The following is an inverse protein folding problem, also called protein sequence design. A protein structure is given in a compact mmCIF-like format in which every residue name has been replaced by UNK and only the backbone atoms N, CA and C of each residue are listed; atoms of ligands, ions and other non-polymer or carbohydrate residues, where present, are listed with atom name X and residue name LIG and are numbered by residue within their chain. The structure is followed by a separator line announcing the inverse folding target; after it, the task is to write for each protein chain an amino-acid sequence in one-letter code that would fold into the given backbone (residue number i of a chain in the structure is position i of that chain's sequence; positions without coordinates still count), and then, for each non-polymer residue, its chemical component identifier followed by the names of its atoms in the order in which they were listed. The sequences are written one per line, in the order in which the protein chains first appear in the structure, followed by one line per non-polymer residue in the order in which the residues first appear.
data_IF_753078668472
#
_entry.id   IF_753078668472
#
_cell.length_a   1.000
_cell.length_b   1.000
_cell.length_c   1.000
_cell.angle_alpha   90.00
_cell.angle_beta   90.00
_cell.angle_gamma   90.00
#
_symmetry.space_group_name_H-M   'P 1'
#
loop_
_entity.id
_entity.type
_entity.pdbx_description
1 polymer ?
#
# COMPACT_ATOMS: atom_id res chain seq x y z
N UNK A 1 18.40 20.53 -4.43
CA UNK A 1 17.35 19.03 -4.21
C UNK A 1 17.26 17.57 -3.88
N UNK A 2 19.37 17.44 -2.84
CA UNK A 2 18.99 16.08 -2.35
C UNK A 2 19.92 16.55 -1.10
N UNK A 3 19.13 15.83 -0.17
CA UNK A 3 20.14 15.10 1.19
C UNK A 3 20.08 13.91 0.83
N UNK A 4 20.07 12.82 -0.07
CA UNK A 4 20.41 11.56 -0.47
C UNK A 4 21.40 11.40 -1.10
N UNK A 5 21.94 10.06 -0.59
CA UNK A 5 23.62 9.93 -1.78
C UNK A 5 22.96 9.55 -2.81
N UNK A 6 23.57 9.98 -3.74
CA UNK A 6 23.34 9.37 -5.33
C UNK A 6 24.62 8.28 -5.33
N UNK A 7 25.19 7.71 -4.78
CA UNK A 7 26.22 6.85 -4.59
C UNK A 7 25.43 5.51 -4.84
N UNK A 8 24.04 5.47 -3.59
CA UNK A 8 23.17 4.01 -3.85
C UNK A 8 22.13 3.80 -4.95
N UNK A 9 22.08 2.69 -5.36
CA UNK A 9 21.13 2.27 -7.02
C UNK A 9 19.76 2.58 -6.18
N UNK A 10 19.59 2.68 -5.13
CA UNK A 10 18.29 3.02 -4.50
C UNK A 10 17.72 3.98 -3.86
N UNK A 11 18.38 5.25 -3.73
CA UNK A 11 18.76 6.66 -3.30
C UNK A 11 18.90 7.07 -5.13
N UNK A 12 19.37 6.64 -5.79
CA UNK A 12 19.44 7.59 -7.65
C UNK A 12 18.34 6.91 -7.98
N UNK A 13 17.55 5.68 -7.96
CA UNK A 13 16.27 5.55 -8.44
C UNK A 13 15.27 6.64 -7.89
N UNK A 14 15.56 6.45 -6.56
CA UNK A 14 14.35 8.05 -5.99
C UNK A 14 14.55 9.00 -6.62
N UNK A 15 15.44 9.76 -6.56
CA UNK A 15 15.85 10.79 -7.38
C UNK A 15 15.72 10.59 -8.68
N UNK A 16 15.82 10.21 -9.60
CA UNK A 16 15.29 10.15 -11.13
C UNK A 16 13.86 10.46 -10.82
N UNK A 17 13.34 10.14 -9.76
CA UNK A 17 11.57 10.09 -10.47
C UNK A 17 11.62 11.88 -10.08
N UNK A 18 12.24 12.54 -9.27
CA UNK A 18 12.05 14.14 -9.32
C UNK A 18 12.66 14.99 -10.01
N UNK A 19 13.86 14.24 -10.94
CA UNK A 19 14.64 14.98 -11.92
C UNK A 19 14.42 15.79 -13.13
N UNK A 20 12.64 15.11 -14.02
CA UNK A 20 12.30 15.35 -15.13
C UNK A 20 11.81 17.28 -15.00
N UNK A 21 11.20 17.31 -13.80
CA UNK A 21 10.84 19.05 -13.56
C UNK A 21 11.83 19.68 -13.21
N UNK A 22 13.13 19.26 -12.48
CA UNK A 22 14.34 20.23 -12.54
C UNK A 22 15.01 20.03 -14.31
N UNK A 23 15.09 19.28 -14.41
CA UNK A 23 15.62 18.99 -15.55
C UNK A 23 15.10 19.40 -17.09
N UNK A 24 13.81 20.13 -17.04
CA UNK A 24 13.13 20.30 -17.59
C UNK A 24 13.17 22.29 -17.76
N UNK A 25 13.21 22.71 -16.38
CA UNK A 25 13.87 23.73 -15.79
C UNK A 25 15.25 24.16 -16.20
N UNK A 26 16.13 23.59 -16.19
CA UNK A 26 17.46 23.35 -16.58
C UNK A 26 17.74 23.86 -18.03
N UNK A 27 16.99 22.75 -18.76
CA UNK A 27 16.85 23.04 -20.22
C UNK A 27 15.98 24.58 -20.95
N UNK A 28 14.98 24.67 -19.94
CA UNK A 28 14.47 26.02 -20.63
C UNK A 28 15.68 26.89 -20.53
N UNK A 29 16.19 27.47 -19.03
CA UNK A 29 17.37 28.33 -18.18
C UNK A 29 18.34 28.04 -19.97
N UNK A 30 18.65 26.99 -20.18
CA UNK A 30 19.78 26.35 -21.11
C UNK A 30 19.36 27.25 -22.37
N UNK A 31 18.07 26.80 -22.89
CA UNK A 31 17.83 27.06 -24.37
C UNK A 31 18.01 28.95 -23.89
N UNK A 32 16.96 29.86 -22.96
CA UNK A 32 17.27 31.10 -22.78
C UNK A 32 18.72 31.28 -23.22
N UNK A 33 19.90 30.95 -22.34
CA UNK A 33 20.79 31.31 -22.35
C UNK A 33 22.22 31.08 -23.51
N UNK A 34 21.20 30.49 -24.21
CA UNK A 34 21.86 29.78 -25.79
C UNK A 34 20.91 31.16 -26.75
N UNK A 35 19.99 31.63 -26.35
CA UNK A 35 19.28 32.40 -27.51
C UNK A 35 20.19 33.77 -27.13
N UNK A 36 20.20 33.87 -25.75
CA UNK A 36 21.09 35.41 -25.60
C UNK A 36 22.20 35.65 -25.75
N UNK A 37 23.26 34.82 -25.67
CA UNK A 37 24.37 34.54 -26.61
C UNK A 37 24.19 34.52 -28.06
N UNK A 38 23.62 33.98 -29.34
CA UNK A 38 23.39 34.12 -30.34
C UNK A 38 22.47 35.66 -30.59
N UNK A 39 21.76 36.15 -30.03
CA UNK A 39 21.13 37.77 -30.11
C UNK A 39 22.68 38.65 -29.84
N UNK A 40 23.33 38.25 -29.08
CA UNK A 40 24.70 39.06 -29.13
C UNK A 40 25.27 39.03 -29.60
N UNK A 41 26.13 37.28 -30.49
CA UNK A 41 26.97 37.55 -31.58
C UNK A 41 26.38 38.30 -32.60
N UNK A 42 25.29 38.09 -32.56
CA UNK A 42 24.33 39.07 -33.88
C UNK A 42 24.76 40.41 -34.15
N UNK A 43 24.22 40.87 -32.90
CA UNK A 43 24.38 42.18 -32.73
C UNK A 43 25.71 43.14 -32.61
N UNK A 44 26.84 42.26 -32.39
CA UNK A 44 28.42 42.28 -32.54
C UNK A 44 29.02 41.73 -33.66
N UNK A 45 28.89 41.82 -35.13
CA UNK A 45 29.54 41.05 -35.61
C UNK A 45 31.27 41.88 -35.80
N UNK A 46 31.73 42.50 -35.36
CA UNK A 46 33.29 42.86 -35.05
C UNK A 46 34.12 41.62 -34.24
N UNK A 47 33.27 41.33 -33.65
CA UNK A 47 34.15 40.13 -32.56
C UNK A 47 34.16 38.62 -33.14
N UNK A 48 33.55 38.77 -33.92
CA UNK A 48 33.47 37.64 -34.66
C UNK A 48 34.77 37.73 -35.73
N UNK A 49 35.36 36.48 -36.23
CA UNK A 49 36.56 36.43 -36.95
C UNK A 49 35.86 36.57 -38.50
N UNK A 50 36.88 36.53 -39.30
CA UNK A 50 36.44 36.83 -40.54
C UNK A 50 35.68 36.11 -41.61
N UNK A 51 35.72 34.35 -41.11
CA UNK A 51 34.92 33.37 -41.50
C UNK A 51 33.98 32.99 -40.82
N UNK A 52 33.44 33.80 -39.83
CA UNK A 52 32.28 33.82 -39.31
C UNK A 52 30.91 33.75 -39.20
N UNK A 53 31.37 34.68 -40.81
CA UNK A 53 29.81 35.65 -41.85
C UNK A 53 29.31 33.58 -42.25
N UNK A 54 30.42 33.15 -42.04
CA UNK A 54 30.00 31.47 -42.57
C UNK A 54 29.22 30.46 -41.03
N UNK A 55 28.89 31.32 -40.07
CA UNK A 55 28.13 30.58 -39.16
C UNK A 55 26.87 31.11 -39.54
N UNK A 56 26.63 29.42 -40.15
CA UNK A 56 25.82 29.16 -41.30
C UNK A 56 23.98 29.58 -40.79
N UNK A 57 23.46 29.91 -41.65
CA UNK A 57 21.85 30.16 -41.43
C UNK A 57 20.98 28.94 -40.75
N UNK A 58 21.81 28.05 -40.02
CA UNK A 58 21.19 27.34 -38.80
C UNK A 58 21.35 28.05 -37.75
N UNK A 59 21.73 29.30 -37.48
CA UNK A 59 21.27 30.25 -36.39
C UNK A 59 20.09 30.92 -36.37
N UNK A 60 19.21 30.57 -37.56
CA UNK A 60 17.37 30.63 -37.82
C UNK A 60 17.30 30.11 -36.15
N UNK A 61 16.25 30.76 -35.61
CA UNK A 61 14.92 30.35 -34.32
C UNK A 61 14.62 28.97 -34.31
N UNK A 62 14.81 28.58 -35.54
CA UNK A 62 14.25 27.09 -36.05
C UNK A 62 14.62 25.94 -36.00
N UNK A 63 16.02 25.80 -36.58
CA UNK A 63 16.55 24.43 -36.49
C UNK A 63 16.68 24.09 -35.00
N UNK A 64 17.16 24.60 -34.18
CA UNK A 64 17.56 24.45 -32.58
C UNK A 64 15.76 24.08 -32.08
N UNK A 65 15.29 24.36 -31.79
CA UNK A 65 13.31 24.00 -31.55
C UNK A 65 13.19 22.94 -32.36
N UNK A 66 13.40 22.49 -33.86
CA UNK A 66 13.46 20.85 -34.64
C UNK A 66 14.31 19.88 -34.56
N UNK A 67 15.72 20.63 -33.85
CA UNK A 67 16.39 19.49 -33.49
C UNK A 67 16.41 18.66 -32.49
N UNK A 68 16.02 19.83 -31.34
CA UNK A 68 15.21 19.48 -29.74
C UNK A 68 13.47 18.49 -30.06
N UNK A 69 13.10 19.05 -30.71
CA UNK A 69 11.96 18.06 -31.12
C UNK A 69 11.85 16.94 -31.81
N UNK A 70 13.15 16.62 -32.78
CA UNK A 70 13.39 15.74 -33.30
C UNK A 70 13.94 14.91 -32.62
N UNK A 71 14.97 14.97 -31.32
CA UNK A 71 15.53 14.53 -30.43
C UNK A 71 14.62 13.51 -29.52
N UNK A 72 13.62 14.88 -28.83
CA UNK A 72 12.34 14.25 -28.01
C UNK A 72 11.45 13.32 -28.35
N UNK A 73 11.13 13.26 -29.70
CA UNK A 73 10.48 12.60 -30.70
C UNK A 73 11.01 11.59 -30.81
N UNK A 74 12.80 11.04 -31.05
CA UNK A 74 13.34 9.92 -31.30
C UNK A 74 13.51 9.30 -30.09
N UNK A 75 13.44 10.14 -28.77
CA UNK A 75 13.15 9.99 -27.12
C UNK A 75 11.83 8.77 -27.32
N UNK A 76 10.82 9.70 -27.33
CA UNK A 76 9.58 9.11 -27.32
C UNK A 76 9.30 8.27 -27.73
N UNK A 77 9.74 7.86 -29.25
CA UNK A 77 9.21 6.66 -29.95
C UNK A 77 9.83 5.86 -29.41
N UNK A 78 11.36 5.66 -29.18
CA UNK A 78 11.81 4.52 -28.75
C UNK A 78 11.59 3.90 -27.60
N UNK A 79 10.96 4.88 -26.54
CA UNK A 79 10.86 4.48 -25.41
C UNK A 79 9.05 4.56 -25.34
N UNK A 80 8.63 4.75 -26.07
CA UNK A 80 6.55 4.40 -26.40
C UNK A 80 6.11 3.53 -25.59
N UNK A 81 6.65 1.99 -26.07
CA UNK A 81 6.08 1.44 -25.17
C UNK A 81 5.91 0.69 -23.77
N UNK A 82 7.55 1.37 -23.58
CA UNK A 82 8.09 1.53 -21.92
C UNK A 82 7.40 2.73 -20.59
N UNK A 83 6.53 3.41 -21.84
CA UNK A 83 6.59 4.80 -21.01
C UNK A 83 4.36 4.73 -21.15
N UNK A 84 3.92 3.98 -22.57
CA UNK A 84 2.56 3.99 -22.33
C UNK A 84 1.65 3.47 -21.59
N UNK A 85 1.01 4.53 -20.56
CA UNK A 85 0.28 3.98 -19.94
C UNK A 85 -0.89 4.18 -19.77
N UNK A 86 -1.45 4.55 -21.16
CA UNK A 86 -2.77 4.77 -21.61
C UNK A 86 -4.05 4.00 -21.61
N UNK A 87 -3.53 2.60 -21.53
CA UNK A 87 -4.20 1.59 -21.13
C UNK A 87 -4.23 0.88 -19.63
N UNK A 88 -3.12 1.49 -18.81
CA UNK A 88 -2.98 1.08 -17.43
C UNK A 88 -4.81 1.50 -16.64
N UNK A 89 -4.91 0.67 -16.36
CA UNK A 89 -5.64 1.42 -15.05
C UNK A 89 -5.58 0.49 -13.73
N UNK A 90 -4.64 0.24 -13.27
CA UNK A 90 -4.04 -0.72 -11.93
C UNK A 90 -3.79 0.63 -11.22
N UNK A 91 -3.93 1.75 -11.23
CA UNK A 91 -3.67 3.01 -9.92
C UNK A 91 -5.23 3.17 -9.41
N UNK A 92 -6.11 2.98 -10.75
CA UNK A 92 -7.72 3.20 -10.35
C UNK A 92 -8.18 2.35 -9.76
N UNK A 93 -7.88 0.89 -10.12
CA UNK A 93 -8.69 -0.49 -9.64
C UNK A 93 -7.88 -0.90 -8.38
N UNK A 94 -6.41 -0.62 -7.54
CA UNK A 94 -5.97 -0.73 -6.57
C UNK A 94 -6.88 0.07 -5.77
N UNK A 95 -6.94 1.73 -6.03
CA UNK A 95 -7.92 1.95 -5.17
C UNK A 95 -9.08 2.09 -4.72
N UNK A 96 -10.11 1.39 -5.39
CA UNK A 96 -11.11 0.72 -5.94
C UNK A 96 -11.66 -0.69 -5.08
N UNK A 97 -10.34 -1.45 -5.26
CA UNK A 97 -10.21 -2.92 -4.22
C UNK A 97 -10.08 -2.25 -2.92
N UNK A 98 -9.40 -1.69 -2.79
CA UNK A 98 -9.15 -0.79 -1.29
C UNK A 98 -10.00 -0.28 -0.90
N UNK A 99 -10.65 0.56 -1.31
CA UNK A 99 -12.20 1.05 -0.72
C UNK A 99 -13.45 0.13 -0.58
N UNK A 100 -13.50 -0.87 -1.44
CA UNK A 100 -14.51 -2.23 -1.41
C UNK A 100 -14.57 -2.67 0.75
N UNK A 101 -13.17 -2.83 0.74
CA UNK A 101 -13.57 -3.68 2.11
C UNK A 101 -14.03 -3.03 3.24
N UNK A 102 -13.93 -1.34 2.62
CA UNK A 102 -14.95 -0.41 3.84
C UNK A 102 -16.20 -0.21 3.95
N UNK A 103 -17.14 -0.80 5.20
CA UNK A 103 -18.02 -0.48 5.13
C UNK A 103 -19.01 1.04 4.63
N UNK A 104 -19.95 0.73 3.97
CA UNK A 104 -20.90 1.86 3.56
C UNK A 104 -21.74 2.27 5.02
N UNK A 105 -21.04 3.13 5.86
CA UNK A 105 -21.50 3.86 7.42
C UNK A 105 -21.24 4.91 7.63
N UNK A 106 -22.15 5.65 8.21
CA UNK A 106 -21.88 7.04 8.76
C UNK A 106 -20.50 7.36 9.73
N UNK A 107 -19.75 7.91 9.41
CA UNK A 107 -17.99 8.14 9.78
C UNK A 107 -17.37 6.99 10.19
N UNK A 108 -16.84 7.16 8.65
CA UNK A 108 -15.46 6.29 8.49
C UNK A 108 -14.04 6.75 8.45
N UNK A 109 -13.33 6.13 9.35
CA UNK A 109 -11.64 6.93 9.29
C UNK A 109 -11.10 5.91 8.39
N UNK A 110 -10.11 6.22 7.69
CA UNK A 110 -9.04 5.30 6.91
C UNK A 110 -8.05 6.15 7.75
N UNK A 111 -7.26 5.33 7.99
CA UNK A 111 -5.60 5.96 8.38
C UNK A 111 -4.91 5.11 7.40
N UNK A 112 -4.26 6.03 6.61
CA UNK A 112 -3.17 5.58 5.45
C UNK A 112 -1.65 5.99 6.32
N UNK A 113 -0.70 5.11 5.08
CA UNK A 113 0.35 4.99 5.49
C UNK A 113 1.00 4.29 3.91
N UNK A 114 2.27 5.05 3.11
CA UNK A 114 2.43 5.09 2.78
C UNK A 114 1.90 6.10 1.04
N UNK A 115 3.00 6.35 0.04
CA UNK A 115 2.39 7.09 -0.59
C UNK A 115 1.68 6.50 -1.93
N UNK A 116 1.72 5.37 -2.18
CA UNK A 116 1.44 4.78 -2.67
C UNK A 116 -0.44 4.32 -2.40
N UNK A 117 -0.58 4.10 -1.28
CA UNK A 117 -1.67 3.81 -0.62
C UNK A 117 -2.45 5.36 -0.26
N UNK A 118 -2.00 6.20 -0.51
CA UNK A 118 -2.73 7.19 0.44
C UNK A 118 -2.90 8.58 -1.13
N UNK A 119 -2.58 8.18 -2.37
CA UNK A 119 -2.54 8.79 -3.65
C UNK A 119 -3.61 8.27 -4.43
N UNK A 120 -3.77 6.26 -4.02
CA UNK A 120 -4.67 5.74 -4.93
C UNK A 120 -5.97 6.25 -4.14
N UNK A 121 -6.10 6.00 -2.68
CA UNK A 121 -6.90 6.17 -1.79
C UNK A 121 -8.02 7.89 -2.62
N UNK A 122 -6.97 8.86 -2.59
CA UNK A 122 -7.58 10.19 -2.63
C UNK A 122 -8.20 10.34 -4.54
N UNK A 123 -7.17 9.75 -4.99
CA UNK A 123 -7.67 9.94 -5.93
C UNK A 123 -8.97 9.11 -6.56
N UNK A 124 -9.07 8.22 -5.60
CA UNK A 124 -10.66 7.57 -6.02
C UNK A 124 -11.67 8.58 -5.42
N UNK A 125 -11.35 8.66 -3.80
CA UNK A 125 -12.66 8.98 -3.49
C UNK A 125 -12.49 10.43 -3.43
N UNK A 126 -11.88 11.58 -4.43
CA UNK A 126 -12.16 12.84 -4.43
C UNK A 126 -12.22 12.87 -5.89
N UNK A 127 -11.61 12.43 -6.30
CA UNK A 127 -11.58 13.02 -8.00
C UNK A 127 -12.31 12.12 -8.94
N UNK A 128 -12.73 10.91 -8.59
CA UNK A 128 -13.49 10.19 -9.16
C UNK A 128 -15.29 10.65 -8.56
N UNK A 129 -15.12 10.83 -7.08
CA UNK A 129 -15.89 11.53 -6.16
C UNK A 129 -16.90 12.70 -6.89
N UNK A 130 -15.79 13.71 -7.38
CA UNK A 130 -16.30 15.30 -8.03
C UNK A 130 -16.82 14.76 -9.44
N UNK A 131 -16.20 14.16 -10.26
CA UNK A 131 -16.92 13.76 -11.56
C UNK A 131 -18.18 13.12 -11.23
N UNK A 132 -18.55 11.70 -10.28
CA UNK A 132 -19.86 11.39 -10.12
C UNK A 132 -20.54 11.59 -9.28
N UNK A 133 -20.85 13.40 -8.91
CA UNK A 133 -21.92 13.98 -8.29
C UNK A 133 -23.35 13.15 -8.00
N UNK A 134 -23.80 12.55 -9.24
CA UNK A 134 -24.51 11.35 -8.66
C UNK A 134 -24.80 10.33 -7.91
N UNK A 135 -25.48 10.69 -6.55
CA UNK A 135 -25.46 9.35 -5.02
C UNK A 135 -25.30 8.35 -6.12
N UNK A 136 -26.17 7.98 -7.22
CA UNK A 136 -26.50 6.51 -7.92
C UNK A 136 -25.31 6.19 -8.00
N UNK A 137 -23.73 6.46 -9.03
CA UNK A 137 -22.68 6.27 -9.25
C UNK A 137 -21.88 5.39 -8.22
N UNK A 138 -21.75 6.77 -6.72
CA UNK A 138 -21.00 6.15 -5.47
C UNK A 138 -21.31 4.76 -5.49
N UNK A 139 -22.37 4.04 -5.83
CA UNK A 139 -22.83 2.91 -5.15
C UNK A 139 -22.69 1.61 -6.49
N UNK A 140 -22.06 1.68 -7.32
CA UNK A 140 -21.72 1.51 -8.47
C UNK A 140 -20.32 1.07 -8.78
N UNK A 141 -19.31 2.37 -8.13
CA UNK A 141 -17.96 2.00 -9.05
C UNK A 141 -17.17 2.57 -7.01
N UNK A 142 -18.34 2.13 -6.04
CA UNK A 142 -17.60 1.15 -4.85
C UNK A 142 -16.86 2.95 -4.08
N UNK A 143 -17.23 4.26 -4.62
CA UNK A 143 -16.78 5.47 -4.05
C UNK A 143 -17.66 5.85 -2.89
N UNK A 144 -16.84 6.09 -1.58
CA UNK A 144 -17.80 6.06 -0.12
C UNK A 144 -17.37 7.66 0.19
N UNK A 145 -19.22 7.75 0.22
CA UNK A 145 -19.17 9.61 0.27
C UNK A 145 -18.97 9.80 1.75
N UNK A 146 -18.82 9.26 2.55
CA UNK A 146 -18.64 9.31 4.15
C UNK A 146 -17.13 8.94 4.56
N UNK A 147 -16.48 8.60 4.20
CA UNK A 147 -15.06 8.43 4.32
C UNK A 147 -14.09 9.42 4.80
N UNK A 148 -13.67 9.22 5.88
CA UNK A 148 -12.53 10.43 6.06
C UNK A 148 -10.92 9.70 5.95
N UNK A 149 -10.61 10.32 5.26
CA UNK A 149 -9.36 9.52 4.81
C UNK A 149 -7.74 10.96 5.81
N UNK A 150 -7.14 9.97 6.47
CA UNK A 150 -5.72 10.67 7.44
C UNK A 150 -4.46 9.92 7.37
N UNK A 151 -3.40 10.52 6.60
CA UNK A 151 -2.11 10.10 6.24
C UNK A 151 -1.43 10.10 7.73
N UNK A 152 -1.25 9.01 8.02
CA UNK A 152 -0.02 8.45 8.91
C UNK A 152 1.14 9.84 8.98
N UNK A 153 1.51 9.74 7.93
CA UNK A 153 3.11 10.48 7.72
C UNK A 153 2.95 11.75 7.58
N UNK A 154 1.27 12.79 7.29
CA UNK A 154 1.45 13.69 7.66
C UNK A 154 0.78 14.47 8.45
N UNK A 155 0.14 13.86 9.35
CA UNK A 155 -0.55 14.28 10.28
C UNK A 155 0.70 13.94 11.85
N UNK A 156 1.98 13.44 11.30
CA UNK A 156 3.25 14.30 11.86
C UNK A 156 3.71 15.30 11.77
N UNK A 157 3.08 16.23 11.25
CA UNK A 157 3.36 17.83 11.03
C UNK A 157 2.11 18.73 11.89
N UNK A 158 2.59 19.31 12.40
CA UNK A 158 1.80 20.59 13.48
C UNK A 158 0.97 21.51 12.48
N UNK A 159 1.45 21.71 11.31
CA UNK A 159 0.80 22.60 10.08
C UNK A 159 -0.16 21.79 9.50
N UNK A 160 -0.41 20.31 9.45
CA UNK A 160 -0.99 19.79 8.94
C UNK A 160 -2.74 19.57 9.55
N UNK A 161 -1.93 19.16 11.19
CA UNK A 161 -2.72 19.14 12.07
C UNK A 161 -3.71 20.33 11.99
N UNK A 162 -3.14 21.83 12.02
CA UNK A 162 -3.74 22.75 12.23
C UNK A 162 -4.45 23.16 11.16
N UNK A 163 -4.27 22.35 9.58
CA UNK A 163 -4.60 23.13 8.82
C UNK A 163 -6.34 22.04 8.65
N UNK A 164 -6.17 21.20 8.94
CA UNK A 164 -7.73 20.12 8.98
C UNK A 164 -8.52 20.08 10.38
N UNK A 165 -8.09 20.37 11.58
CA UNK A 165 -8.92 20.26 12.68
C UNK A 165 -9.55 21.36 12.44
N UNK A 166 -11.07 20.26 12.91
CA UNK A 166 -12.34 21.44 13.06
C UNK A 166 -12.88 21.91 11.27
N UNK A 167 -11.98 21.09 9.92
CA UNK A 167 -12.32 21.52 8.68
C UNK A 167 -12.83 20.48 7.85
N UNK A 168 -14.03 20.67 6.88
CA UNK A 168 -14.10 19.76 5.44
C UNK A 168 -14.12 18.44 6.14
N UNK A 169 -14.11 17.44 5.54
CA UNK A 169 -14.17 16.11 6.07
C UNK A 169 -13.73 15.32 7.31
N UNK A 170 -12.81 16.55 8.42
CA UNK A 170 -12.22 16.16 9.34
C UNK A 170 -12.59 16.97 10.62
N UNK A 171 -14.17 17.56 10.02
CA UNK A 171 -14.74 18.33 11.22
C UNK A 171 -15.38 18.14 12.29
N UNK A 172 -15.59 16.45 12.42
CA UNK A 172 -15.84 15.76 14.03
C UNK A 172 -14.88 14.86 14.10
N UNK A 173 -13.39 14.81 13.23
CA UNK A 173 -12.63 14.22 13.62
C UNK A 173 -11.71 15.17 15.02
N UNK A 174 -11.58 14.00 16.16
CA UNK A 174 -10.98 14.65 17.24
C UNK A 174 -9.37 14.24 16.89
N UNK A 175 -9.00 15.55 17.47
CA UNK A 175 -7.25 15.19 17.37
C UNK A 175 -6.71 15.81 18.65
N UNK A 176 -6.11 14.52 19.31
CA UNK A 176 -5.99 15.14 20.66
C UNK A 176 -4.65 15.88 21.20
N UNK A 177 -4.01 16.30 19.79
CA UNK A 177 -2.75 17.17 20.37
C UNK A 177 -2.30 17.95 19.38
N UNK A 178 -0.81 18.43 18.93
CA UNK A 178 -0.89 19.09 17.93
C UNK A 178 -0.55 18.58 16.77
N UNK A 179 0.28 17.44 16.52
CA UNK A 179 0.87 16.48 15.73
C UNK A 179 0.80 14.96 16.33
N UNK A 180 1.14 14.14 15.41
CA UNK A 180 1.26 12.60 15.88
C UNK A 180 2.64 12.30 15.74
N UNK A 181 2.98 11.64 17.32
CA UNK A 181 4.47 11.04 17.67
C UNK A 181 4.96 11.57 19.06
N UNK A 182 6.09 11.60 19.12
CA UNK A 182 6.83 11.98 21.02
C UNK A 182 6.94 13.39 20.80
N UNK A 183 6.95 14.54 19.97
CA UNK A 183 6.92 15.81 20.43
C UNK A 183 6.38 16.48 21.08
N UNK A 184 7.03 17.28 22.17
CA UNK A 184 5.76 18.13 23.09
C UNK A 184 4.86 18.51 22.66
N UNK A 185 3.29 18.15 23.25
CA UNK A 185 2.38 18.42 22.90
C UNK A 185 1.66 17.54 21.65
N UNK A 186 2.35 16.47 21.01
CA UNK A 186 2.04 15.36 20.35
C UNK A 186 1.17 14.54 20.81
N UNK A 187 0.58 13.99 19.99
CA UNK A 187 0.02 12.57 20.51
C UNK A 187 0.20 11.05 19.85
N UNK A 188 0.16 10.16 20.47
CA UNK A 188 0.48 8.89 19.99
C UNK A 188 -0.74 8.65 19.10
N UNK A 189 -0.75 7.11 18.52
CA UNK A 189 -1.76 6.68 17.59
C UNK A 189 -3.05 5.83 18.54
N UNK A 190 -3.06 5.66 19.62
CA UNK A 190 -3.75 5.31 20.70
C UNK A 190 -4.73 6.09 21.25
N UNK A 191 -4.46 7.22 21.33
CA UNK A 191 -5.03 8.33 21.74
C UNK A 191 -5.70 8.85 20.88
N UNK A 192 -5.51 9.14 19.48
CA UNK A 192 -6.10 9.21 18.54
C UNK A 192 -7.73 8.22 17.93
N UNK A 193 -7.09 6.97 18.41
CA UNK A 193 -7.69 5.81 17.88
C UNK A 193 -9.07 5.89 19.46
N UNK A 194 -8.59 5.95 20.61
CA UNK A 194 -9.31 6.17 21.69
C UNK A 194 -10.63 7.57 21.58
N UNK A 195 -10.00 8.77 20.97
CA UNK A 195 -10.97 9.81 20.77
C UNK A 195 -11.92 9.50 20.02
N UNK A 196 -11.80 8.91 19.40
CA UNK A 196 -12.41 8.40 17.98
C UNK A 196 -13.89 7.71 17.92
N UNK A 197 -12.92 6.13 18.76
CA UNK A 197 -13.29 4.66 18.43
C UNK A 197 -15.21 4.67 18.50
N UNK A 198 -15.41 5.41 19.45
CA UNK A 198 -17.25 5.03 19.96
C UNK A 198 -17.88 5.60 18.55
N UNK A 199 -17.34 6.68 18.40
CA UNK A 199 -18.17 7.43 16.99
C UNK A 199 -17.96 7.18 15.78
N UNK A 200 -16.85 6.41 15.72
CA UNK A 200 -15.68 6.03 14.16
C UNK A 200 -15.87 4.88 13.61
N UNK A 201 -16.20 4.19 12.46
CA UNK A 201 -15.68 2.88 12.44
C UNK A 201 -14.31 3.35 11.27
N UNK A 202 -13.09 2.75 12.46
CA UNK A 202 -11.37 2.84 11.79
C UNK A 202 -10.79 2.03 10.92
N UNK A 203 -10.50 2.05 9.97
CA UNK A 203 -9.50 1.36 9.34
C UNK A 203 -7.98 1.72 8.83
N UNK A 204 -7.24 1.03 9.12
CA UNK A 204 -6.03 1.08 8.19
C UNK A 204 -5.10 0.30 6.90
N UNK A 205 -4.44 1.14 5.97
CA UNK A 205 -4.40 1.04 4.71
C UNK A 205 -2.85 1.01 4.91
N UNK A 206 -2.29 0.27 4.31
CA UNK A 206 -0.55 0.33 4.49
C UNK A 206 0.01 0.25 5.56
N UNK A 207 -0.78 -0.38 6.14
CA UNK A 207 -0.39 -0.79 8.08
C UNK A 207 0.01 0.32 8.94
N UNK A 208 0.40 0.13 10.43
CA UNK A 208 0.49 1.12 11.41
C UNK A 208 2.25 1.71 11.48
N UNK A 209 2.30 2.64 11.55
CA UNK A 209 3.73 3.47 11.56
C UNK A 209 4.07 2.28 13.06
N UNK A 210 5.57 2.08 12.16
CA UNK A 210 6.35 0.68 13.00
C UNK A 210 7.02 1.44 14.17
N UNK A 211 7.11 2.64 14.52
CA UNK A 211 7.74 3.29 15.21
C UNK A 211 6.87 4.06 16.53
N UNK A 212 5.22 3.33 16.74
CA UNK A 212 4.31 3.57 17.37
C UNK A 212 3.54 2.39 17.73
N UNK A 213 3.95 1.77 18.85
CA UNK A 213 3.58 0.57 18.95
C UNK A 213 1.90 0.70 20.00
N UNK A 214 1.64 1.99 20.10
CA UNK A 214 1.05 2.28 21.82
C UNK A 214 -0.53 1.66 21.32
N UNK A 215 -0.95 1.26 20.13
CA UNK A 215 -2.20 0.95 19.80
C UNK A 215 -2.37 -0.77 20.24
N UNK A 216 -1.24 -1.55 20.61
CA UNK A 216 -0.53 -2.93 20.43
C UNK A 216 -1.86 -3.42 21.96
N UNK A 217 -1.76 -4.40 22.33
CA UNK A 217 -2.25 -4.25 23.68
C UNK A 217 -0.68 -4.89 24.05
N UNK A 218 -0.60 -4.57 25.19
CA UNK A 218 0.67 -4.79 26.33
C UNK A 218 0.82 -6.15 27.12
N UNK A 219 1.39 -6.84 26.31
CA UNK A 219 1.90 -8.31 26.90
C UNK A 219 2.47 -8.27 28.31
N UNK A 220 1.39 -8.82 28.90
CA UNK A 220 1.27 -9.39 30.64
C UNK A 220 0.41 -8.42 31.14
N UNK A 221 -0.23 -7.30 30.77
CA UNK A 221 -1.22 -6.86 31.03
C UNK A 221 -2.55 -6.48 30.35
N UNK A 222 -3.85 -7.41 29.74
CA UNK A 222 -4.22 -7.31 29.62
C UNK A 222 -5.40 -6.16 29.74
N UNK A 223 -5.62 -5.75 30.79
CA UNK A 223 -6.39 -4.93 31.92
C UNK A 223 -6.36 -3.88 31.56
N UNK A 224 -5.36 -3.26 30.85
CA UNK A 224 -4.87 -1.85 30.11
C UNK A 224 -5.41 -1.87 28.35
N UNK A 225 -6.01 -2.87 28.24
CA UNK A 225 -6.80 -3.00 27.00
C UNK A 225 -5.70 -2.47 25.80
N UNK A 226 -6.40 -2.45 24.32
CA UNK A 226 -5.80 -2.65 23.30
C UNK A 226 -6.27 -2.63 21.75
N UNK A 227 -5.56 -2.46 20.67
CA UNK A 227 -6.56 -2.78 19.62
C UNK A 227 -5.54 -3.76 18.91
N UNK A 228 -6.41 -4.48 18.07
CA UNK A 228 -5.90 -5.46 17.19
C UNK A 228 -6.58 -5.14 15.78
N UNK A 229 -5.66 -5.50 14.68
CA UNK A 229 -5.80 -5.53 13.30
C UNK A 229 -6.49 -6.54 12.65
N UNK A 230 -8.05 -6.28 11.85
CA UNK A 230 -8.41 -7.69 11.52
C UNK A 230 -8.99 -7.11 9.71
N UNK A 231 -8.34 -8.45 9.47
CA UNK A 231 -8.14 -8.01 7.95
C UNK A 231 -9.31 -7.98 7.06
N UNK A 232 -9.30 -7.25 6.32
CA UNK A 232 -10.80 -7.10 5.21
C UNK A 232 -10.81 -6.77 3.77
N UNK A 233 -10.12 -7.73 3.20
CA UNK A 233 -9.53 -7.24 1.88
C UNK A 233 -7.97 -6.56 1.90
N UNK A 234 -8.06 -5.58 1.60
CA UNK A 234 -6.82 -4.75 0.97
C UNK A 234 -6.69 -3.81 2.54
N UNK A 235 -7.98 -3.84 3.41
CA UNK A 235 -7.58 -2.97 4.53
C UNK A 235 -8.15 -3.65 5.83
N UNK A 236 -7.00 -3.23 7.07
CA UNK A 236 -7.48 -3.57 8.18
C UNK A 236 -8.43 -2.88 9.15
N UNK A 237 -9.83 -3.94 9.67
CA UNK A 237 -10.26 -2.76 10.67
C UNK A 237 -9.70 -2.92 11.86
N UNK A 238 -9.70 -1.51 12.59
CA UNK A 238 -9.03 -1.18 14.00
C UNK A 238 -10.47 -1.97 14.83
N UNK A 239 -10.15 -3.08 15.84
CA UNK A 239 -11.09 -3.52 16.47
C UNK A 239 -10.34 -3.24 18.03
N UNK A 240 -11.06 -3.30 19.26
CA UNK A 240 -10.53 -3.41 20.38
C UNK A 240 -10.46 -4.75 21.07
N UNK A 241 -9.56 -5.11 21.33
CA UNK A 241 -8.96 -6.74 21.87
C UNK A 241 -10.11 -7.95 22.60
N UNK A 242 -10.84 -7.20 23.11
CA UNK A 242 -12.05 -7.86 24.26
C UNK A 242 -13.13 -8.10 22.26
N UNK A 243 -12.98 -7.10 21.75
CA UNK A 243 -13.65 -7.47 20.86
C UNK A 243 -14.48 -8.99 20.09
N UNK A 244 -15.57 -9.58 20.07
CA UNK A 244 -16.02 -10.99 19.78
C UNK A 244 -16.15 -11.28 18.23
N UNK A 245 -14.98 -11.24 17.57
CA UNK A 245 -15.28 -11.65 16.43
C UNK A 245 -15.57 -13.30 15.92
N UNK A 246 -16.70 -12.75 15.00
CA UNK A 246 -17.16 -13.75 14.41
C UNK A 246 -16.59 -14.53 12.80
N UNK A 247 -16.07 -15.62 13.50
CA UNK A 247 -14.62 -16.13 12.33
C UNK A 247 -15.65 -16.71 11.41
N UNK A 248 -16.32 -17.40 11.66
CA UNK A 248 -17.15 -17.93 10.26
C UNK A 248 -18.54 -16.76 9.27
N UNK A 249 -19.02 -15.85 9.79
CA UNK A 249 -19.75 -14.59 9.10
C UNK A 249 -18.02 -13.48 8.57
N UNK A 250 -17.27 -13.44 8.99
CA UNK A 250 -16.05 -13.09 9.10
C UNK A 250 -14.87 -13.89 7.65
N UNK A 251 -15.27 -14.71 7.66
CA UNK A 251 -14.92 -15.48 6.66
C UNK A 251 -15.24 -15.89 5.29
N UNK A 252 -16.80 -15.93 5.31
CA UNK A 252 -17.66 -15.88 3.80
C UNK A 252 -17.68 -14.11 3.74
N UNK A 253 -17.31 -13.19 4.84
CA UNK A 253 -17.25 -11.92 4.19
C UNK A 253 -16.21 -11.61 3.01
N UNK A 254 -14.90 -12.21 3.70
CA UNK A 254 -13.49 -11.52 3.33
C UNK A 254 -13.19 -11.96 2.17
N UNK A 255 -14.02 -13.51 2.34
CA UNK A 255 -13.73 -14.24 0.98
C UNK A 255 -14.15 -12.98 -0.84
N UNK A 256 -15.38 -12.44 -0.08
CA UNK A 256 -16.03 -11.67 -1.25
C UNK A 256 -15.67 -10.15 -1.42
N UNK A 257 -14.44 -9.88 -0.63
CA UNK A 257 -13.10 -8.40 -0.68
C UNK A 257 -11.91 -8.81 -0.92
N UNK A 258 -11.85 -10.19 -1.30
CA UNK A 258 -10.47 -10.55 -1.88
C UNK A 258 -10.13 -9.39 -3.28
N UNK A 259 -9.17 -8.91 -3.03
CA UNK A 259 -9.04 -8.09 -4.46
C UNK A 259 -8.56 -8.28 -5.89
N UNK A 260 -9.44 -7.89 -6.71
CA UNK A 260 -9.47 -8.61 -8.55
C UNK A 260 -8.58 -8.07 -9.03
N UNK A 261 -7.04 -7.53 -8.69
CA UNK A 261 -6.70 -6.95 -10.10
C UNK A 261 -5.75 -7.56 -10.44
N UNK A 262 -5.85 -7.23 -12.26
CA UNK A 262 -4.83 -7.34 -12.94
C UNK A 262 -4.23 -6.70 -13.78
N UNK A 263 -3.00 -8.05 -14.08
CA UNK A 263 -2.18 -7.20 -14.48
C UNK A 263 -1.64 -7.74 -15.75
N UNK A 264 -1.68 -7.01 -16.90
CA UNK A 264 -1.77 -7.22 -18.12
C UNK A 264 -0.37 -7.83 -18.37
N UNK A 265 0.39 -7.81 -17.88
CA UNK A 265 2.18 -8.39 -18.10
C UNK A 265 2.50 -8.10 -16.28
N UNK A 266 3.38 -8.87 -16.23
CA UNK A 266 4.48 -9.26 -14.69
C UNK A 266 4.67 -7.45 -14.52
N UNK A 267 4.36 -7.19 -13.39
CA UNK A 267 5.45 -5.87 -12.96
C UNK A 267 6.69 -5.60 -13.23
N UNK A 268 7.13 -4.50 -13.76
CA UNK A 268 8.18 -4.48 -13.74
C UNK A 268 9.17 -4.17 -12.60
N UNK A 269 10.37 -4.59 -12.46
CA UNK A 269 11.19 -4.70 -11.51
C UNK A 269 11.28 -2.91 -10.90
N UNK A 270 11.17 -2.64 -9.51
CA UNK A 270 10.97 -1.29 -8.92
C UNK A 270 10.19 -0.46 -9.37
N UNK A 271 8.99 -1.06 -10.35
CA UNK A 271 7.68 -0.33 -10.20
C UNK A 271 6.86 -0.38 -9.80
N UNK A 272 5.87 0.97 -9.43
CA UNK A 272 4.62 1.07 -8.60
C UNK A 272 3.52 -0.31 -8.18
N UNK A 273 3.76 -0.79 -9.63
CA UNK A 273 3.00 -1.85 -9.39
C UNK A 273 3.33 -3.20 -9.12
N UNK A 274 4.54 -3.70 -9.24
CA UNK A 274 5.55 -4.72 -8.24
C UNK A 274 5.32 -4.43 -6.47
N UNK A 275 5.38 -2.92 -6.04
CA UNK A 275 5.15 -2.94 -4.81
C UNK A 275 3.80 -2.70 -4.35
N UNK A 276 2.80 -2.28 -5.63
CA UNK A 276 1.42 -2.85 -4.94
C UNK A 276 1.07 -4.83 -5.11
N UNK A 277 1.41 -5.46 -5.95
CA UNK A 277 1.57 -6.59 -5.84
C UNK A 277 2.43 -7.48 -4.48
N UNK A 278 3.39 -7.06 -4.13
CA UNK A 278 4.47 -7.33 -3.31
C UNK A 278 3.26 -7.10 -1.88
N UNK A 279 3.66 -6.02 -1.64
CA UNK A 279 3.27 -5.15 -0.09
C UNK A 279 1.60 -5.33 0.33
N UNK A 280 0.96 -5.35 -1.06
CA UNK A 280 -0.97 -5.19 -0.57
C UNK A 280 -1.79 -6.21 -1.46
N UNK A 281 -1.17 -6.56 -2.55
CA UNK A 281 -2.09 -7.76 -3.08
C UNK A 281 -1.99 -9.23 -2.38
N UNK A 282 -0.60 -9.53 -1.98
CA UNK A 282 -0.37 -10.11 -1.88
C UNK A 282 -0.81 -10.71 -0.33
N UNK A 283 -0.84 -9.59 0.55
CA UNK A 283 -0.87 -9.64 1.56
C UNK A 283 -2.22 -9.60 2.00
N UNK A 284 -2.95 -9.14 1.25
CA UNK A 284 -4.60 -9.44 1.52
C UNK A 284 -5.00 -11.38 1.06
N UNK A 285 -4.01 -11.80 0.21
CA UNK A 285 -4.41 -13.33 0.69
C UNK A 285 -3.43 -13.99 1.23
N UNK A 286 -2.39 -13.66 2.00
CA UNK A 286 -1.58 -14.08 3.35
C UNK A 286 -1.69 -14.11 4.76
N UNK A 287 -2.69 -12.83 4.62
CA UNK A 287 -3.33 -12.06 5.81
C UNK A 287 -4.91 -12.96 6.09
N UNK A 288 -5.45 -13.03 5.14
CA UNK A 288 -6.73 -13.77 5.67
C UNK A 288 -6.77 -15.29 6.03
N UNK A 289 -5.31 -16.26 6.00
CA UNK A 289 -5.76 -17.50 6.62
C UNK A 289 -4.46 -17.37 8.04
N UNK A 290 -3.82 -16.12 7.64
CA UNK A 290 -2.55 -16.49 8.62
C UNK A 290 -3.70 -15.24 10.07
N UNK A 291 -4.42 -14.37 10.23
CA UNK A 291 -5.18 -13.86 11.38
C UNK A 291 -5.72 -14.80 12.01
N UNK A 292 -6.77 -15.40 11.43
CA UNK A 292 -7.53 -16.78 12.17
C UNK A 292 -5.98 -17.63 12.65
N UNK A 293 -5.14 -17.69 12.76
CA UNK A 293 -4.41 -18.41 12.88
C UNK A 293 -3.54 -18.15 13.95
N UNK A 294 -3.46 -16.84 14.15
CA UNK A 294 -3.12 -15.72 14.95
C UNK A 294 -4.11 -16.10 16.23
N UNK A 295 -5.26 -15.92 16.06
CA UNK A 295 -6.34 -15.65 16.97
C UNK A 295 -6.79 -17.02 17.23
N UNK A 296 -5.79 -17.95 17.17
CA UNK A 296 -6.44 -19.60 17.39
C UNK A 296 -5.98 -19.76 18.71
N UNK A 297 -3.70 -19.36 18.52
CA UNK A 297 -3.14 -19.34 19.32
C UNK A 297 -3.79 -18.89 20.72
N UNK A 298 -4.34 -17.54 20.65
CA UNK A 298 -5.04 -16.96 22.02
C UNK A 298 -6.11 -17.70 22.67
N UNK A 299 -6.77 -18.63 22.03
CA UNK A 299 -7.88 -19.37 22.49
C UNK A 299 -7.22 -20.99 23.21
N UNK A 300 -5.99 -21.09 22.98
CA UNK A 300 -5.34 -21.91 23.29
C UNK A 300 -5.70 -22.37 25.15
N UNK A 301 -6.09 -23.55 25.78
CA UNK A 301 -6.31 -23.53 27.43
C UNK A 301 -5.26 -22.99 28.28
N UNK A 302 -4.02 -23.14 27.41
CA UNK A 302 -2.51 -22.47 28.58
C UNK A 302 -2.75 -20.73 28.24
N UNK A 303 -3.10 -20.22 27.55
CA UNK A 303 -3.49 -18.62 27.45
C UNK A 303 -5.17 -18.63 27.75
N UNK A 304 -6.01 -19.50 29.09
CA UNK A 304 -7.39 -19.25 29.38
C UNK A 304 -8.17 -19.28 28.30
N UNK A 305 -8.27 -19.92 27.31
CA UNK A 305 -9.38 -20.06 26.25
C UNK A 305 -10.13 -21.63 26.57
N UNK A 306 -10.45 -22.29 25.30
CA UNK A 306 -10.86 -23.58 25.34
C UNK A 306 -10.41 -24.44 24.13
N UNK A 307 -10.06 -25.60 24.66
CA UNK A 307 -9.73 -26.56 23.44
C UNK A 307 -10.35 -26.70 22.44
N UNK A 308 -11.52 -26.82 22.70
CA UNK A 308 -12.65 -26.61 21.72
C UNK A 308 -12.78 -25.41 20.36
N UNK A 309 -12.44 -24.64 21.38
CA UNK A 309 -12.32 -23.06 20.10
C UNK A 309 -11.20 -23.15 19.72
N UNK A 310 -10.05 -23.83 20.31
CA UNK A 310 -9.06 -23.62 19.13
C UNK A 310 -9.09 -24.05 18.43
N UNK A 311 -9.49 -25.54 18.42
CA UNK A 311 -9.51 -26.33 17.37
C UNK A 311 -10.14 -25.66 16.11
N UNK A 312 -11.66 -25.52 16.65
CA UNK A 312 -12.57 -25.11 15.17
C UNK A 312 -11.55 -23.70 14.61
N UNK A 313 -10.60 -22.47 15.21
CA UNK A 313 -10.05 -21.90 14.79
C UNK A 313 -9.00 -22.31 13.76
N UNK A 314 -8.54 -23.44 14.71
CA UNK A 314 -6.79 -23.88 13.75
C UNK A 314 -7.59 -24.53 12.56
N UNK A 315 -8.85 -25.64 12.81
CA UNK A 315 -9.10 -26.04 11.35
C UNK A 315 -10.03 -24.86 10.33
N UNK A 316 -10.67 -23.58 10.68
CA UNK A 316 -11.21 -22.38 9.66
C UNK A 316 -9.72 -21.83 8.93
N UNK A 317 -8.69 -21.52 10.09
CA UNK A 317 -7.36 -21.32 9.71
C UNK A 317 -6.95 -21.93 8.30
N UNK A 318 -6.58 -23.56 8.74
CA UNK A 318 -6.40 -24.78 7.73
C UNK A 318 -6.79 -24.70 6.13
N UNK A 319 -8.53 -24.48 6.59
CA UNK A 319 -8.93 -24.30 5.23
C UNK A 319 -8.71 -23.31 4.50
N UNK A 320 -8.49 -22.20 5.51
CA UNK A 320 -8.56 -20.72 4.45
C UNK A 320 -7.11 -20.88 3.79
N UNK A 321 -6.32 -21.11 4.61
CA UNK A 321 -5.02 -21.71 3.68
C UNK A 321 -5.28 -22.65 3.09
N UNK A 322 -5.70 -23.86 2.44
CA UNK A 322 -6.17 -24.50 1.70
C UNK A 322 -6.86 -24.15 0.22
N UNK A 323 -7.61 -22.94 0.94
CA UNK A 323 -8.66 -22.27 -0.14
C UNK A 323 -7.70 -20.69 -0.83
N UNK A 324 -6.57 -20.40 -0.15
CA UNK A 324 -6.19 -19.55 -0.65
C UNK A 324 -4.91 -20.00 -1.45
N UNK A 325 -4.52 -21.13 -1.20
CA UNK A 325 -3.59 -22.05 -2.23
C UNK A 325 -3.98 -22.52 -3.25
N UNK A 326 -5.02 -22.83 -3.91
CA UNK A 326 -5.86 -23.08 -5.02
C UNK A 326 -6.19 -22.21 -6.16
N UNK A 327 -5.99 -20.70 -5.57
CA UNK A 327 -6.53 -19.44 -6.46
C UNK A 327 -5.31 -19.13 -7.17
N UNK A 328 -5.46 -19.06 -8.52
CA UNK A 328 -4.91 -18.55 -9.19
C UNK A 328 -4.74 -17.10 -8.74
N UNK A 329 -3.05 -16.61 -8.68
CA UNK A 329 -2.77 -15.22 -8.32
C UNK A 329 -2.77 -14.50 -9.66
N UNK A 330 -3.18 -13.65 -10.01
CA UNK A 330 -3.24 -13.05 -11.99
C UNK A 330 -1.97 -12.71 -12.36
N UNK A 331 -0.73 -13.63 -12.63
CA UNK A 331 0.08 -13.78 -13.11
C UNK A 331 1.65 -13.36 -12.39
N UNK A 332 1.28 -12.67 -11.30
CA UNK A 332 1.65 -11.67 -10.20
C UNK A 332 2.60 -12.12 -9.19
N UNK A 333 2.49 -13.08 -8.76
CA UNK A 333 3.59 -13.30 -7.88
C UNK A 333 2.91 -15.20 -7.25
N UNK A 334 4.02 -16.26 -7.09
CA UNK A 334 3.78 -17.15 -5.95
C UNK A 334 3.32 -16.95 -4.40
N UNK A 335 2.82 -17.47 -3.82
CA UNK A 335 2.58 -17.84 -2.53
C UNK A 335 4.41 -17.42 -1.70
N UNK A 336 4.49 -16.92 -1.04
CA UNK A 336 5.52 -16.63 -0.31
C UNK A 336 6.03 -18.13 0.82
N UNK A 337 7.13 -18.73 1.27
CA UNK A 337 7.30 -19.55 1.83
C UNK A 337 6.66 -19.26 3.27
N UNK A 338 6.46 -18.48 3.66
CA UNK A 338 5.82 -18.41 5.42
C UNK A 338 4.42 -18.77 5.25
N UNK A 339 3.72 -18.73 4.21
CA UNK A 339 2.43 -19.03 3.71
C UNK A 339 2.39 -20.39 4.04
N UNK A 340 3.50 -21.45 3.23
CA UNK A 340 3.55 -22.72 3.46
C UNK A 340 3.74 -23.17 4.82
N UNK A 341 4.97 -22.91 5.42
CA UNK A 341 5.08 -22.99 6.80
C UNK A 341 3.69 -22.62 7.73
N UNK A 342 3.44 -21.57 8.04
CA UNK A 342 2.01 -21.41 8.39
C UNK A 342 0.58 -22.08 8.16
N UNK A 343 0.60 -22.73 7.09
CA UNK A 343 -0.25 -23.81 6.59
C UNK A 343 -0.14 -25.05 7.46
N UNK A 344 1.14 -25.25 7.28
CA UNK A 344 1.81 -26.87 7.93
C UNK A 344 1.63 -26.96 9.55
N UNK A 345 2.11 -25.71 10.07
CA UNK A 345 1.58 -25.23 11.76
C UNK A 345 0.20 -24.92 11.85
N UNK A 346 -0.91 -25.01 11.50
CA UNK A 346 -2.03 -24.90 11.05
C UNK A 346 -2.46 -26.27 11.00
N UNK A 347 -2.23 -27.24 10.44
CA UNK A 347 -2.44 -28.66 10.79
C UNK A 347 -1.86 -29.07 11.66
N UNK A 348 -0.89 -29.44 12.53
CA UNK A 348 0.49 -30.18 13.07
C UNK A 348 -0.32 -29.38 14.77
N UNK A 349 -0.92 -28.09 14.65
CA UNK A 349 -1.70 -27.73 15.55
C UNK A 349 -3.03 -28.60 16.02
N UNK A 350 -3.51 -29.22 15.16
CA UNK A 350 -4.93 -29.90 15.04
C UNK A 350 -4.80 -31.61 15.34
N UNK A 351 -3.21 -31.96 15.20
CA UNK A 351 -3.52 -33.15 15.75
C UNK A 351 -3.06 -33.52 17.16
N UNK A 352 -3.35 -32.62 18.38
CA UNK A 352 -2.91 -32.39 18.95
C UNK A 352 -4.76 -32.28 19.80
N UNK A 353 -5.37 -32.38 19.29
CA UNK A 353 -7.06 -32.47 19.07
C UNK A 353 -8.00 -33.63 18.65
N UNK A 354 -7.06 -34.46 17.51
CA UNK A 354 -7.54 -35.45 16.71
C UNK A 354 -7.14 -36.93 17.41
N UNK A 355 -7.90 -37.74 17.35
CA UNK A 355 -8.98 -38.64 18.27
C UNK A 355 -8.73 -40.09 17.45
N UNK A 356 -8.85 -40.57 16.29
CA UNK A 356 -9.20 -40.99 15.58
C UNK A 356 -7.58 -41.41 14.44
N UNK A 357 -7.32 -42.68 14.47
CA UNK A 357 -5.57 -43.37 13.61
C UNK A 357 -6.07 -42.56 12.38
N UNK A 358 -7.15 -42.61 11.73
CA UNK A 358 -7.64 -42.13 10.16
C UNK A 358 -7.59 -40.39 10.10
N UNK A 359 -7.57 -40.35 11.07
CA UNK A 359 -7.73 -38.59 11.43
C UNK A 359 -6.77 -37.63 11.54
N UNK A 360 -5.91 -38.14 12.18
CA UNK A 360 -4.09 -38.51 12.77
C UNK A 360 -3.57 -38.61 11.38
N UNK A 361 -3.40 -39.74 10.75
CA UNK A 361 -2.76 -39.94 9.35
C UNK A 361 -3.25 -38.85 8.79
N UNK A 362 -4.29 -38.70 7.91
CA UNK A 362 -5.00 -37.59 7.03
C UNK A 362 -4.58 -36.29 7.26
N UNK A 363 -4.44 -35.63 8.65
CA UNK A 363 -3.85 -34.30 9.13
C UNK A 363 -2.34 -34.17 9.22
N UNK A 364 -1.54 -35.36 9.20
CA UNK A 364 -0.33 -35.73 9.27
C UNK A 364 0.50 -35.76 7.89
N UNK A 365 -0.81 -36.07 7.26
CA UNK A 365 -0.21 -36.07 5.18
C UNK A 365 -0.44 -34.88 5.19
N UNK A 366 -1.46 -33.95 5.55
CA UNK A 366 -1.59 -32.67 4.98
C UNK A 366 -0.34 -31.55 5.61
N UNK A 367 -0.30 -31.81 6.98
CA UNK A 367 0.72 -30.85 7.60
C UNK A 367 1.87 -30.87 6.48
N UNK A 368 2.51 -32.38 6.54
CA UNK A 368 3.65 -33.08 5.55
C UNK A 368 3.67 -32.52 4.58
N UNK A 369 2.61 -32.25 3.66
CA UNK A 369 2.40 -31.82 1.93
C UNK A 369 2.58 -30.37 1.97
N UNK A 370 2.62 -29.57 3.10
CA UNK A 370 2.52 -28.08 3.48
C UNK A 370 3.79 -28.09 3.61
N UNK A 371 4.40 -28.61 4.62
CA UNK A 371 6.08 -28.46 4.74
C UNK A 371 6.98 -29.14 3.96
N UNK A 372 6.63 -30.05 2.81
CA UNK A 372 7.71 -29.99 1.66
C UNK A 372 7.32 -29.36 0.61
N UNK A 373 6.26 -28.81 0.78
CA UNK A 373 6.27 -27.19 0.13
C UNK A 373 6.91 -25.96 0.34
N UNK A 374 6.89 -25.96 1.69
CA UNK A 374 7.76 -24.75 2.57
C UNK A 374 9.75 -25.06 1.86
N UNK A 375 9.66 -26.59 2.44
CA UNK A 375 11.28 -26.96 2.39
C UNK A 375 11.80 -26.77 0.98
N UNK A 376 10.81 -26.34 -0.35
CA UNK A 376 11.26 -26.83 -1.26
C UNK A 376 11.59 -25.59 -1.96
N UNK A 377 11.63 -24.41 -1.08
CA UNK A 377 12.00 -22.83 -0.99
C UNK A 377 13.56 -23.17 -0.87
N UNK A 378 14.23 -22.56 -1.92
CA UNK A 378 16.16 -22.85 -1.76
C UNK A 378 16.57 -21.49 -0.68
N UNK A 379 16.04 -21.10 0.23
CA UNK A 379 15.55 -19.59 0.79
C UNK A 379 16.31 -19.88 2.10
N UNK A 380 16.03 -21.28 2.40
CA UNK A 380 16.25 -21.39 4.25
C UNK A 380 17.12 -20.82 4.53
N UNK A 381 17.22 -19.84 5.76
CA UNK A 381 18.50 -19.26 6.44
C UNK A 381 18.49 -20.20 7.50
N UNK A 382 19.97 -19.48 8.04
CA UNK A 382 19.93 -20.52 9.33
C UNK A 382 19.43 -20.35 10.45
N UNK A 383 18.65 -19.19 10.26
CA UNK A 383 17.42 -18.50 11.20
C UNK A 383 15.78 -19.60 11.40
N UNK A 384 15.62 -19.81 10.23
CA UNK A 384 14.53 -20.72 9.53
C UNK A 384 14.53 -22.25 9.80
#
# INVERSE_FOLDING_TARGET
MSNLPASSEFYLQVQQRFWPQANMLCCVWFALGLRQVVSALRRAPSVLPPWAPMLPRWASPLPMPLATAALLFVHASHHYDASDMSRTVIFRDYGLEMLRGIPDKPRVLLLTLGDEVLNAARYVHRQLGVLNAARYVHRQLGVRPQLTILDQNYVQFDWFVRRIRGKGEYAQLELPGVSYGTAKGAFLIRQLIDANYDGWSIFVAGGMHTADSSWQPIEGYPQLGGYRLWPLGMVMQILRVESRINLDKWASKSEKLLPRLEWPKPPPVGSWEEVLAKNHYLAAYTNRPYYPLQYAYEALPERGGSAAEARDRFLLAARLHEASHDLTLNGSRALPDYFFRNWGVAYSQLLATERSDEGVAALKQRAMNAFLKYLAFSTLTEED
#
